data_IF_423687891561
#
_entry.id   IF_423687891561
#
_cell.length_a   1.000
_cell.length_b   1.000
_cell.length_c   1.000
_cell.angle_alpha   90.00
_cell.angle_beta   90.00
_cell.angle_gamma   90.00
#
_symmetry.space_group_name_H-M   'P 1'
#
loop_
_entity.id
_entity.type
_entity.pdbx_description
1 polymer ?
#
# COMPACT_ATOMS: atom_id res chain seq x y z
N UNK A 1 -38.13 14.31 4.11
CA UNK A 1 -36.85 15.24 4.77
C UNK A 1 -35.75 15.39 3.96
N UNK A 2 -35.34 16.56 3.58
CA UNK A 2 -34.97 17.55 2.48
C UNK A 2 -33.96 18.57 2.89
N UNK A 3 -32.37 17.64 2.90
CA UNK A 3 -31.74 18.86 3.55
C UNK A 3 -30.99 19.46 2.32
N UNK A 4 -31.18 20.79 1.97
CA UNK A 4 -30.66 22.23 1.43
C UNK A 4 -29.59 22.59 2.09
N UNK A 5 -28.02 22.24 1.28
CA UNK A 5 -27.02 22.63 1.48
C UNK A 5 -26.90 23.95 0.92
N UNK A 6 -26.93 25.10 1.63
CA UNK A 6 -26.29 26.64 0.97
C UNK A 6 -25.00 26.71 0.99
N UNK A 7 -24.62 27.07 0.17
CA UNK A 7 -22.99 27.34 0.12
C UNK A 7 -22.64 28.61 -0.02
N UNK A 8 -22.11 29.68 1.10
CA UNK A 8 -22.14 30.77 0.60
C UNK A 8 -20.22 30.84 0.29
N UNK A 9 -20.45 31.69 -0.70
CA UNK A 9 -18.83 32.04 -1.52
C UNK A 9 -18.13 33.18 -0.26
N UNK A 10 -17.16 32.69 0.36
CA UNK A 10 -16.73 33.92 1.30
C UNK A 10 -15.09 34.62 0.51
N UNK A 11 -15.17 35.86 0.33
CA UNK A 11 -14.73 36.35 -0.91
C UNK A 11 -13.12 36.33 0.25
N UNK A 12 -12.05 36.47 -0.33
CA UNK A 12 -11.15 36.16 0.11
C UNK A 12 -10.40 37.51 0.55
N UNK A 13 -10.40 38.22 1.40
CA UNK A 13 -9.93 40.01 1.79
C UNK A 13 -9.86 39.67 3.37
N UNK A 14 -8.45 39.84 3.69
CA UNK A 14 -8.00 39.86 5.39
C UNK A 14 -6.93 39.34 5.58
N UNK A 15 -5.85 39.98 6.11
CA UNK A 15 -4.89 39.80 6.83
C UNK A 15 -5.59 39.33 8.13
N UNK A 16 -5.46 37.48 8.78
CA UNK A 16 -5.86 37.25 9.78
C UNK A 16 -4.69 38.08 10.78
N UNK A 17 -4.92 39.34 11.36
CA UNK A 17 -4.66 39.71 11.99
C UNK A 17 -5.24 38.50 14.22
N UNK A 18 -4.28 37.73 14.57
CA UNK A 18 -4.78 37.29 15.62
C UNK A 18 -5.34 38.04 16.66
N UNK A 19 -6.06 38.42 16.62
CA UNK A 19 -7.17 39.39 18.34
C UNK A 19 -6.82 37.92 19.20
N UNK A 20 -6.21 38.27 19.93
CA UNK A 20 -6.11 37.43 20.89
C UNK A 20 -7.66 37.83 22.00
N UNK A 21 -9.05 37.05 21.89
CA UNK A 21 -9.87 36.95 22.78
C UNK A 21 -9.50 36.68 23.82
N UNK A 22 -9.55 38.26 24.94
CA UNK A 22 -9.22 37.91 26.50
C UNK A 22 -11.08 37.15 26.58
N UNK A 23 -10.89 36.47 26.90
CA UNK A 23 -11.95 35.20 27.42
C UNK A 23 -12.41 35.91 28.92
N UNK A 24 -13.22 37.23 28.82
CA UNK A 24 -13.86 38.15 30.34
C UNK A 24 -14.70 36.89 30.53
N UNK A 25 -13.98 36.11 31.90
CA UNK A 25 -14.49 35.40 32.46
C UNK A 25 -15.61 36.08 33.56
N UNK A 26 -17.07 35.90 33.54
CA UNK A 26 -17.90 36.49 34.06
C UNK A 26 -17.77 36.03 35.66
N UNK A 27 -17.23 37.18 36.23
CA UNK A 27 -17.29 37.31 37.44
C UNK A 27 -18.32 36.30 38.35
N UNK A 28 -18.48 35.37 38.76
CA UNK A 28 -19.56 34.53 40.19
C UNK A 28 -19.53 35.39 40.99
N UNK A 29 -21.20 35.03 41.37
CA UNK A 29 -21.04 36.60 42.51
C UNK A 29 -20.44 35.21 43.53
N UNK A 30 -20.12 35.43 44.80
CA UNK A 30 -19.64 35.35 46.21
C UNK A 30 -20.87 34.65 46.94
N UNK A 31 -20.57 32.74 46.65
CA UNK A 31 -21.63 32.05 47.50
C UNK A 31 -20.93 32.01 48.50
N UNK A 32 -21.14 32.37 49.76
CA UNK A 32 -21.28 32.03 50.77
C UNK A 32 -20.53 30.77 51.40
N UNK A 33 -19.14 30.53 51.48
CA UNK A 33 -18.39 29.30 51.77
C UNK A 33 -19.35 28.79 53.22
N UNK A 34 -20.12 27.98 52.79
CA UNK A 34 -20.25 27.27 54.28
C UNK A 34 -19.10 26.32 54.90
N UNK A 35 -18.78 26.59 56.02
CA UNK A 35 -17.39 26.13 56.61
C UNK A 35 -18.35 24.74 56.87
N UNK A 36 -18.21 23.25 55.51
CA UNK A 36 -18.30 21.77 56.22
C UNK A 36 -16.66 22.07 56.23
N UNK A 37 -16.92 21.07 57.72
CA UNK A 37 -15.60 20.95 58.76
C UNK A 37 -15.47 19.56 57.64
N UNK A 38 -13.97 19.79 57.27
CA UNK A 38 -13.41 18.97 56.41
C UNK A 38 -12.47 17.65 57.64
N UNK A 39 -13.86 16.78 57.78
CA UNK A 39 -13.06 15.95 58.37
C UNK A 39 -12.30 14.65 57.43
N UNK A 40 -11.12 15.12 57.46
CA UNK A 40 -10.03 14.57 56.93
C UNK A 40 -10.18 13.45 57.17
N UNK A 41 -10.12 12.44 55.96
CA UNK A 41 -10.50 10.90 55.89
C UNK A 41 -9.50 10.40 56.24
N UNK A 42 -9.42 9.80 57.33
CA UNK A 42 -8.18 8.71 58.00
C UNK A 42 -8.35 7.86 56.86
N UNK A 43 -7.64 8.08 55.77
CA UNK A 43 -7.13 7.24 54.68
C UNK A 43 -6.24 6.45 55.29
N UNK A 44 -6.97 5.16 55.45
CA UNK A 44 -5.87 4.14 55.96
C UNK A 44 -4.70 3.96 54.91
N UNK A 45 -3.78 4.10 55.54
CA UNK A 45 -2.35 3.88 55.32
C UNK A 45 -1.82 2.69 54.15
N UNK A 46 -3.06 1.53 55.30
CA UNK A 46 -3.45 0.12 54.21
C UNK A 46 -4.35 -0.18 52.80
N UNK A 47 -5.25 0.87 52.92
CA UNK A 47 -6.06 0.96 51.77
C UNK A 47 -5.08 1.38 50.56
N UNK A 48 -4.22 2.52 50.65
CA UNK A 48 -3.09 2.76 49.46
C UNK A 48 -2.43 2.26 49.28
N UNK A 49 -1.42 1.00 50.22
CA UNK A 49 -0.67 -0.01 49.81
C UNK A 49 -1.45 -0.99 49.33
N UNK A 50 -2.91 -1.49 49.63
CA UNK A 50 -2.80 -2.56 48.61
C UNK A 50 -3.29 -2.15 47.39
N UNK A 51 -3.82 -0.59 47.06
CA UNK A 51 -3.83 0.10 45.65
C UNK A 51 -2.82 -0.41 44.77
N UNK A 52 -1.51 0.06 45.13
CA UNK A 52 -0.54 -0.03 44.44
C UNK A 52 0.33 -1.35 44.60
N UNK A 53 -0.12 -2.08 45.16
CA UNK A 53 0.07 -3.63 45.28
C UNK A 53 -0.53 -4.46 43.97
N UNK A 54 -1.89 -4.35 43.89
CA UNK A 54 -2.79 -4.11 42.39
C UNK A 54 -2.18 -3.78 41.54
N UNK A 55 -1.85 -2.23 41.50
CA UNK A 55 -1.40 -1.67 40.17
C UNK A 55 -0.05 -2.70 39.90
N UNK A 56 0.92 -2.55 41.18
CA UNK A 56 2.07 -3.51 40.16
C UNK A 56 1.41 -4.52 39.69
N UNK A 57 0.78 -5.78 40.59
CA UNK A 57 0.41 -6.73 40.15
C UNK A 57 0.26 -7.19 38.46
N UNK A 58 -1.11 -5.97 38.51
CA UNK A 58 -1.72 -5.53 37.11
C UNK A 58 -0.48 -5.15 36.01
N UNK A 59 0.89 -3.98 36.35
CA UNK A 59 1.35 -4.07 35.25
C UNK A 59 2.79 -5.25 34.63
N UNK A 60 2.79 -5.92 36.30
CA UNK A 60 3.50 -7.33 35.95
C UNK A 60 2.85 -8.19 35.16
N UNK A 61 1.74 -8.49 35.78
CA UNK A 61 0.67 -9.42 34.14
C UNK A 61 0.75 -9.02 33.33
N UNK A 62 0.14 -7.31 33.06
CA UNK A 62 0.10 -6.99 31.61
C UNK A 62 1.64 -6.97 30.79
N UNK A 63 2.79 -7.04 31.66
CA UNK A 63 4.16 -7.12 31.30
C UNK A 63 4.65 -8.80 30.46
N UNK A 64 4.14 -9.85 31.16
CA UNK A 64 4.21 -11.04 31.20
C UNK A 64 3.28 -11.64 29.94
N UNK A 65 2.24 -11.08 30.03
CA UNK A 65 1.81 -11.49 29.28
C UNK A 65 1.88 -11.11 27.29
N UNK A 66 2.45 -9.71 27.46
CA UNK A 66 3.08 -8.98 26.24
C UNK A 66 3.99 -9.96 25.95
N UNK A 67 4.77 -9.80 26.91
CA UNK A 67 6.00 -10.81 26.11
C UNK A 67 5.86 -12.59 25.69
N UNK A 68 4.86 -12.47 26.36
CA UNK A 68 4.38 -14.18 26.07
C UNK A 68 3.85 -14.27 24.87
N UNK A 69 3.23 -13.30 24.30
CA UNK A 69 2.42 -13.21 23.16
C UNK A 69 3.54 -12.94 22.50
N UNK A 70 4.80 -12.10 22.38
CA UNK A 70 5.63 -11.71 21.69
C UNK A 70 6.21 -12.62 21.17
N UNK A 71 6.48 -13.62 22.25
CA UNK A 71 7.53 -15.00 21.82
C UNK A 71 7.06 -16.24 21.05
N UNK A 72 4.92 -16.31 21.38
CA UNK A 72 4.64 -17.23 20.67
C UNK A 72 4.26 -16.61 19.37
N UNK A 73 4.39 -15.40 18.87
CA UNK A 73 4.33 -15.35 17.81
C UNK A 73 5.57 -15.26 17.16
N UNK A 74 6.59 -15.19 17.98
CA UNK A 74 7.73 -15.49 16.85
C UNK A 74 7.76 -16.86 16.64
N UNK A 75 7.41 -17.71 17.38
CA UNK A 75 8.01 -19.32 17.49
C UNK A 75 7.37 -19.61 15.98
N UNK A 76 5.72 -19.25 15.62
CA UNK A 76 5.20 -19.32 15.09
C UNK A 76 5.54 -18.70 13.42
N UNK A 77 6.00 -17.71 13.14
CA UNK A 77 6.80 -16.95 12.21
C UNK A 77 7.66 -17.33 11.75
N UNK A 78 9.01 -17.99 12.79
CA UNK A 78 9.97 -19.00 11.85
C UNK A 78 9.46 -20.32 11.43
N UNK A 79 8.44 -20.48 12.09
CA UNK A 79 8.14 -22.13 11.10
C UNK A 79 7.49 -21.56 9.68
N UNK A 80 6.26 -21.15 9.68
CA UNK A 80 6.04 -19.77 8.40
C UNK A 80 6.94 -19.48 7.81
N UNK A 81 7.93 -18.80 8.18
CA UNK A 81 9.35 -18.64 7.28
C UNK A 81 9.69 -19.80 6.40
N UNK A 82 10.47 -20.80 6.90
CA UNK A 82 10.96 -21.73 6.90
C UNK A 82 10.18 -22.43 5.48
N UNK A 83 8.54 -22.56 5.79
CA UNK A 83 7.65 -23.36 4.81
C UNK A 83 7.88 -22.65 3.43
N UNK A 84 7.53 -21.30 4.02
CA UNK A 84 7.69 -20.67 2.54
C UNK A 84 8.65 -20.28 1.61
N UNK A 85 10.26 -20.35 2.97
CA UNK A 85 11.24 -20.78 1.93
C UNK A 85 11.30 -21.78 0.80
N UNK A 86 10.81 -23.05 1.63
CA UNK A 86 10.39 -24.38 1.21
C UNK A 86 9.79 -24.26 -0.09
N UNK A 87 8.64 -23.77 0.04
CA UNK A 87 7.75 -23.43 -1.37
C UNK A 87 8.60 -22.71 -2.22
N UNK A 88 8.98 -21.73 -1.72
CA UNK A 88 10.05 -20.93 -2.94
C UNK A 88 10.80 -21.86 -3.61
N UNK A 89 11.57 -22.61 -3.01
CA UNK A 89 12.72 -23.46 -2.94
C UNK A 89 12.01 -24.56 -4.48
N UNK A 90 10.83 -25.12 -4.24
CA UNK A 90 10.12 -26.00 -4.86
C UNK A 90 9.49 -25.58 -6.45
N UNK A 91 9.10 -23.93 -6.20
CA UNK A 91 8.63 -23.13 -7.04
C UNK A 91 10.13 -23.03 -8.30
N UNK A 92 11.05 -22.80 -7.71
CA UNK A 92 12.09 -22.61 -8.20
C UNK A 92 12.68 -24.10 -9.12
N UNK A 93 12.62 -24.63 -8.49
CA UNK A 93 13.37 -25.78 -8.96
C UNK A 93 11.95 -26.29 -9.88
N UNK A 94 11.11 -26.89 -9.85
CA UNK A 94 9.63 -26.32 -10.91
C UNK A 94 10.28 -25.58 -12.46
N UNK A 95 10.53 -23.92 -12.38
CA UNK A 95 10.34 -23.39 -13.04
C UNK A 95 11.62 -23.63 -13.57
N UNK A 96 12.92 -24.18 -12.80
CA UNK A 96 14.12 -24.34 -13.77
C UNK A 96 13.95 -25.86 -14.44
N UNK A 97 13.35 -26.68 -14.04
CA UNK A 97 12.98 -27.84 -14.88
C UNK A 97 12.28 -28.08 -15.96
N UNK A 98 11.60 -26.82 -16.02
CA UNK A 98 10.63 -26.57 -17.27
C UNK A 98 9.08 -27.71 -16.46
N UNK A 99 9.26 -27.86 -15.28
CA UNK A 99 7.86 -28.86 -14.96
C UNK A 99 6.51 -28.16 -14.40
N UNK A 100 6.26 -27.80 -15.80
CA UNK A 100 4.89 -27.28 -15.84
C UNK A 100 3.23 -27.60 -14.89
N UNK A 101 3.47 -28.90 -14.60
CA UNK A 101 2.83 -29.78 -13.41
C UNK A 101 2.82 -29.39 -12.29
N UNK A 102 4.17 -30.04 -11.83
CA UNK A 102 4.80 -29.11 -10.05
C UNK A 102 4.71 -27.71 -10.13
N UNK A 103 5.15 -26.69 -10.93
CA UNK A 103 4.60 -25.37 -10.99
C UNK A 103 3.31 -25.19 -10.79
N UNK A 104 2.94 -25.74 -11.79
CA UNK A 104 1.04 -25.72 -11.36
C UNK A 104 0.40 -26.03 -10.13
N UNK A 105 0.24 -27.09 -9.60
CA UNK A 105 0.03 -27.24 -8.35
C UNK A 105 0.64 -26.47 -7.43
N UNK A 106 1.63 -25.64 -6.99
CA UNK A 106 2.35 -24.99 -6.53
C UNK A 106 1.30 -23.07 -6.48
N UNK A 107 0.56 -23.43 -7.25
CA UNK A 107 -0.36 -22.01 -7.25
C UNK A 107 -1.36 -22.17 -6.96
N UNK A 108 -2.27 -21.57 -5.93
CA UNK A 108 -3.32 -21.23 -5.78
C UNK A 108 -4.29 -20.88 -6.52
N UNK A 109 -5.62 -21.89 -6.64
CA UNK A 109 -6.68 -21.85 -7.80
C UNK A 109 -7.28 -20.93 -7.88
N UNK A 110 -7.41 -20.19 -7.05
CA UNK A 110 -8.34 -19.32 -6.43
C UNK A 110 -8.64 -17.95 -7.40
N UNK A 111 -7.29 -17.45 -8.23
CA UNK A 111 -7.92 -16.62 -9.12
C UNK A 111 -7.32 -17.35 -10.40
N UNK A 112 -8.02 -18.09 -11.24
CA UNK A 112 -7.62 -18.81 -12.81
C UNK A 112 -6.70 -17.95 -14.01
N UNK A 113 -7.54 -16.13 -13.73
CA UNK A 113 -6.64 -15.72 -14.77
C UNK A 113 -5.67 -15.76 -14.87
N UNK A 114 -4.98 -15.51 -13.08
CA UNK A 114 -3.71 -15.12 -13.01
C UNK A 114 -2.73 -16.09 -13.13
N UNK A 115 -3.32 -17.71 -12.22
CA UNK A 115 -2.78 -18.76 -12.83
C UNK A 115 -2.32 -18.87 -13.65
N UNK A 116 -3.62 -19.10 -14.85
CA UNK A 116 -3.19 -18.82 -16.13
C UNK A 116 -2.09 -18.34 -16.83
N UNK A 117 -1.70 -16.87 -16.44
CA UNK A 117 -0.99 -15.91 -16.87
C UNK A 117 0.26 -16.88 -16.59
N UNK A 118 0.60 -16.98 -15.24
CA UNK A 118 2.08 -17.30 -14.26
C UNK A 118 2.59 -18.52 -14.91
N UNK A 119 1.79 -19.96 -15.30
CA UNK A 119 1.56 -20.88 -16.58
C UNK A 119 2.25 -20.32 -17.82
N UNK A 120 1.92 -19.22 -18.22
CA UNK A 120 1.91 -18.70 -19.73
C UNK A 120 3.18 -17.89 -19.69
N UNK A 121 4.03 -17.58 -18.64
CA UNK A 121 5.17 -16.56 -18.06
C UNK A 121 6.15 -17.95 -17.91
N UNK A 122 5.97 -18.95 -17.24
CA UNK A 122 7.03 -20.09 -17.24
C UNK A 122 6.84 -20.49 -18.94
N UNK A 123 6.44 -20.40 -19.60
CA UNK A 123 6.51 -21.51 -20.77
C UNK A 123 6.99 -19.99 -21.81
N UNK A 124 6.83 -18.85 -21.74
CA UNK A 124 7.46 -17.90 -22.80
C UNK A 124 8.58 -17.36 -22.31
N UNK A 125 8.34 -17.00 -20.80
CA UNK A 125 9.28 -15.82 -20.03
C UNK A 125 10.81 -16.03 -20.01
N UNK A 126 11.40 -15.06 -19.41
CA UNK A 126 12.60 -15.59 -18.96
C UNK A 126 13.46 -17.04 -18.46
N UNK A 127 14.59 -17.32 -18.83
CA UNK A 127 15.15 -18.57 -17.74
C UNK A 127 14.59 -18.33 -16.57
N UNK A 128 14.01 -19.22 -15.53
CA UNK A 128 14.60 -19.21 -14.23
C UNK A 128 15.82 -18.41 -13.45
N UNK A 129 15.69 -18.03 -12.93
CA UNK A 129 16.99 -16.87 -11.90
C UNK A 129 17.51 -18.35 -11.44
N UNK A 130 18.90 -18.13 -11.60
CA UNK A 130 20.02 -19.05 -10.99
C UNK A 130 19.51 -19.55 -9.75
N UNK A 131 19.46 -18.18 -9.02
CA UNK A 131 19.27 -18.41 -7.33
C UNK A 131 18.09 -17.74 -7.08
N UNK A 132 17.44 -17.90 -6.04
CA UNK A 132 16.64 -16.76 -5.31
C UNK A 132 16.54 -17.23 -4.23
N UNK A 133 16.97 -15.99 -3.02
CA UNK A 133 16.71 -16.18 -1.19
C UNK A 133 15.41 -15.23 -1.03
N UNK A 134 15.19 -16.03 0.62
CA UNK A 134 14.26 -14.87 0.80
C UNK A 134 14.48 -14.46 1.79
N UNK A 135 14.51 -13.07 1.62
CA UNK A 135 14.68 -11.85 2.56
C UNK A 135 14.51 -11.54 3.76
N UNK A 136 12.97 -11.30 3.61
CA UNK A 136 12.15 -11.38 4.70
C UNK A 136 10.58 -12.39 4.14
N UNK A 137 9.84 -12.19 5.01
CA UNK A 137 8.44 -12.82 4.88
C UNK A 137 7.67 -12.12 6.06
N UNK A 138 6.72 -11.89 5.66
CA UNK A 138 5.54 -10.58 7.09
C UNK A 138 4.53 -11.71 6.51
N UNK A 139 3.87 -11.57 7.65
CA UNK A 139 2.48 -13.10 7.50
C UNK A 139 1.29 -12.43 7.89
N UNK A 140 0.45 -12.73 7.58
CA UNK A 140 -1.01 -12.24 8.22
C UNK A 140 -1.94 -13.24 7.57
N UNK A 141 -2.24 -13.93 8.97
CA UNK A 141 -3.67 -14.99 8.91
C UNK A 141 -2.82 -16.10 8.13
N UNK A 142 -3.68 -16.53 7.60
CA UNK A 142 -3.14 -17.24 5.83
C UNK A 142 -2.18 -16.72 4.90
N UNK A 143 -2.26 -15.82 5.08
CA UNK A 143 -1.13 -14.94 3.82
C UNK A 143 0.12 -14.67 4.32
N UNK A 144 1.28 -14.65 3.33
CA UNK A 144 2.67 -14.86 3.60
C UNK A 144 2.87 -13.70 2.18
N UNK A 145 3.33 -12.29 2.65
CA UNK A 145 4.72 -11.74 1.69
C UNK A 145 5.70 -11.72 1.84
N UNK A 146 6.59 -12.60 0.90
CA UNK A 146 7.90 -12.56 0.35
C UNK A 146 8.49 -11.10 0.03
N UNK A 147 9.63 -10.92 0.34
CA UNK A 147 10.84 -10.26 -0.46
C UNK A 147 11.94 -11.38 -0.97
N UNK A 148 11.61 -11.65 -2.23
CA UNK A 148 12.88 -12.21 -3.12
C UNK A 148 13.83 -11.75 -3.60
N UNK A 149 15.17 -12.08 -3.14
CA UNK A 149 16.78 -11.46 -4.10
C UNK A 149 16.60 -12.55 -5.15
N UNK A 150 16.27 -12.26 -6.19
CA UNK A 150 16.68 -13.50 -7.88
C UNK A 150 18.06 -13.05 -7.97
N UNK A 151 18.70 -13.71 -8.77
CA UNK A 151 20.08 -13.50 -9.27
C UNK A 151 19.89 -14.56 -10.51
N UNK A 152 19.94 -13.83 -12.15
CA UNK A 152 19.35 -14.43 -13.18
C UNK A 152 20.68 -15.41 -13.47
N UNK A 153 20.45 -16.39 -14.48
CA UNK A 153 21.58 -17.05 -14.99
C UNK A 153 22.49 -17.01 -15.59
N UNK A 154 22.42 -15.09 -16.58
CA UNK A 154 23.42 -14.54 -16.78
C UNK A 154 24.78 -14.50 -15.71
N UNK A 155 24.31 -14.35 -14.74
CA UNK A 155 25.24 -13.12 -13.91
C UNK A 155 24.88 -11.90 -13.35
N UNK A 156 23.86 -11.31 -14.35
CA UNK A 156 23.19 -10.15 -14.31
C UNK A 156 23.04 -9.56 -12.83
N UNK A 157 22.81 -8.10 -12.44
CA UNK A 157 22.00 -7.71 -11.19
C UNK A 157 20.95 -7.95 -10.51
N UNK A 158 20.93 -8.48 -9.73
CA UNK A 158 20.26 -9.44 -8.65
C UNK A 158 19.34 -8.39 -8.66
N UNK A 159 18.01 -8.86 -8.44
CA UNK A 159 16.81 -8.14 -8.45
C UNK A 159 15.99 -8.47 -8.04
N UNK A 160 15.35 -7.67 -6.54
CA UNK A 160 14.26 -8.22 -5.71
C UNK A 160 12.56 -8.07 -5.93
N UNK A 161 12.05 -9.06 -6.04
CA UNK A 161 10.85 -9.05 -6.18
C UNK A 161 9.68 -9.92 -4.97
N UNK A 162 8.38 -9.17 -4.86
CA UNK A 162 7.85 -9.59 -4.11
C UNK A 162 6.95 -10.92 -4.40
N UNK A 163 6.67 -11.49 -3.89
CA UNK A 163 6.20 -12.84 -4.00
C UNK A 163 4.50 -12.99 -2.77
N UNK A 164 3.53 -13.46 -3.29
CA UNK A 164 2.19 -13.79 -2.20
C UNK A 164 2.33 -15.69 -2.03
N UNK A 165 1.93 -15.45 -0.75
CA UNK A 165 1.46 -16.79 -0.69
C UNK A 165 0.21 -17.26 0.06
N UNK A 166 -0.29 -18.41 0.06
CA UNK A 166 -1.66 -18.44 0.97
C UNK A 166 -1.21 -20.07 1.12
N UNK A 167 -1.84 -20.39 2.90
CA UNK A 167 -1.68 -21.25 3.31
C UNK A 167 -2.61 -22.52 3.19
N UNK A 168 -2.77 -23.60 2.41
CA UNK A 168 -4.18 -24.11 1.94
C UNK A 168 -3.89 -25.53 1.88
N UNK A 169 -4.47 -25.91 2.97
CA UNK A 169 -4.64 -27.10 3.62
C UNK A 169 -2.91 -27.59 4.28
N UNK A 170 -2.36 -26.72 5.12
CA UNK A 170 -1.09 -27.25 5.32
C UNK A 170 -0.17 -26.31 4.44
N UNK A 171 -0.70 -26.16 3.08
CA UNK A 171 1.05 -25.77 2.11
C UNK A 171 1.27 -24.57 1.93
N UNK A 172 2.02 -23.94 1.85
CA UNK A 172 2.16 -22.24 1.11
C UNK A 172 2.09 -22.23 -0.38
N UNK A 173 0.99 -21.96 -1.14
CA UNK A 173 1.18 -21.72 -2.11
C UNK A 173 1.14 -20.82 -2.66
N UNK A 174 2.09 -20.32 -3.76
CA UNK A 174 1.41 -18.87 -4.66
C UNK A 174 0.56 -18.62 -4.95
N UNK A 175 0.05 -17.28 -4.70
CA UNK A 175 -0.93 -16.68 -5.05
C UNK A 175 -1.31 -15.18 -5.68
N UNK A 176 -2.49 -14.86 -5.84
CA UNK A 176 -2.34 -13.30 -6.63
C UNK A 176 -2.26 -12.46 -5.36
N UNK A 177 -1.70 -10.96 -5.47
CA UNK A 177 -1.83 -9.78 -4.73
C UNK A 177 -3.36 -9.44 -4.01
N UNK A 178 -3.14 -9.63 -3.32
CA UNK A 178 -4.70 -9.49 -2.49
C UNK A 178 -4.20 -7.43 -2.43
N UNK A 179 -4.99 -7.06 -2.99
CA UNK A 179 -5.30 -5.79 -2.78
C UNK A 179 -5.29 -5.15 -1.17
N UNK A 180 -6.42 -5.84 -0.47
CA UNK A 180 -6.22 -5.35 0.74
C UNK A 180 -5.14 -5.86 1.45
N UNK A 181 -4.31 -6.05 0.79
CA UNK A 181 -2.58 -6.24 2.04
C UNK A 181 -1.67 -4.78 1.90
N UNK A 182 -2.22 -4.46 0.79
CA UNK A 182 -1.26 -2.97 0.91
C UNK A 182 -2.16 -1.85 1.50
N UNK A 183 -3.30 -2.26 2.19
CA UNK A 183 -3.97 -1.50 2.45
C UNK A 183 -5.13 -0.33 1.83
N UNK A 184 -5.33 0.54 3.51
CA UNK A 184 -6.75 1.27 2.53
C UNK A 184 -6.36 2.23 1.63
N UNK A 185 -7.50 2.42 0.54
CA UNK A 185 -7.14 3.45 -1.12
C UNK A 185 -7.40 4.49 -0.42
N UNK A 186 -6.15 5.64 -1.28
CA UNK A 186 -5.85 7.09 -0.52
C UNK A 186 -5.73 7.55 -2.03
N UNK A 187 -6.13 8.51 -1.71
CA UNK A 187 -6.47 9.46 -3.26
C UNK A 187 -5.06 10.55 -3.13
N UNK A 188 -4.70 11.25 -4.22
CA UNK A 188 -4.23 12.03 -4.31
C UNK A 188 -4.32 12.95 -5.67
N UNK A 189 -4.96 14.09 -5.60
CA UNK A 189 -4.90 14.78 -6.65
C UNK A 189 -4.19 16.07 -7.23
N UNK A 190 -3.77 16.28 -8.27
CA UNK A 190 -2.41 16.87 -8.54
C UNK A 190 -3.01 17.92 -9.61
N UNK A 191 -2.37 18.96 -10.53
CA UNK A 191 -3.16 19.84 -11.37
C UNK A 191 -3.80 19.13 -12.72
N UNK A 192 -2.87 17.88 -12.90
CA UNK A 192 -3.80 17.50 -14.34
C UNK A 192 -4.39 15.95 -13.91
N UNK A 193 -3.96 15.37 -12.92
CA UNK A 193 -4.67 13.84 -12.10
C UNK A 193 -5.19 13.76 -11.13
N UNK A 194 -6.02 13.21 -10.96
CA UNK A 194 -6.31 12.16 -9.55
C UNK A 194 -5.88 10.69 -9.29
N UNK A 195 -5.25 10.91 -8.55
CA UNK A 195 -4.10 9.23 -8.24
C UNK A 195 -5.31 8.36 -7.28
N UNK A 196 -5.68 7.24 -7.71
CA UNK A 196 -5.88 6.23 -6.58
C UNK A 196 -5.10 5.11 -6.22
N UNK A 197 -4.46 5.06 -5.04
CA UNK A 197 -3.44 3.96 -5.07
C UNK A 197 -3.75 3.37 -3.30
N UNK A 198 -2.81 2.58 -3.18
CA UNK A 198 -2.98 1.64 -1.64
C UNK A 198 -1.80 2.36 -1.16
N UNK A 199 -2.14 2.31 0.57
CA UNK A 199 -1.07 3.18 1.44
C UNK A 199 0.36 2.73 1.39
N UNK A 200 0.48 1.41 1.09
CA UNK A 200 1.34 0.86 0.43
C UNK A 200 2.86 1.17 -0.28
N UNK A 201 2.17 2.03 -1.23
CA UNK A 201 2.48 2.56 -1.92
C UNK A 201 2.89 3.49 -2.37
N UNK A 202 2.95 4.19 -1.45
CA UNK A 202 2.49 6.02 -0.69
C UNK A 202 3.74 6.57 -1.09
N UNK A 203 5.10 5.91 -0.70
CA UNK A 203 6.47 6.14 -1.18
C UNK A 203 6.73 6.19 -2.65
N UNK A 204 6.33 5.35 -3.32
CA UNK A 204 6.63 5.67 -4.71
C UNK A 204 5.91 6.35 -6.09
N UNK A 205 4.76 6.34 -4.99
CA UNK A 205 3.46 7.52 -5.64
C UNK A 205 4.16 8.96 -6.07
N UNK A 206 5.24 9.24 -5.33
CA UNK A 206 5.51 10.87 -5.53
C UNK A 206 6.39 10.81 -6.77
N UNK A 207 7.15 9.76 -6.90
CA UNK A 207 7.97 10.03 -8.14
C UNK A 207 7.25 9.16 -9.77
N UNK A 208 5.95 8.88 -9.49
CA UNK A 208 5.03 8.63 -10.22
C UNK A 208 4.33 10.05 -10.90
N UNK A 209 3.79 10.31 -10.08
CA UNK A 209 3.42 12.05 -10.17
C UNK A 209 4.25 12.92 -10.85
N UNK A 210 5.34 13.13 -10.20
CA UNK A 210 6.22 13.79 -10.95
C UNK A 210 6.72 13.51 -12.50
N UNK A 211 6.17 12.53 -12.82
CA UNK A 211 6.90 11.64 -14.13
C UNK A 211 5.16 12.03 -14.66
N UNK A 212 4.33 11.37 -14.37
CA UNK A 212 3.26 11.64 -14.96
C UNK A 212 2.79 13.43 -15.27
N UNK A 213 2.84 14.28 -14.57
CA UNK A 213 2.89 15.47 -14.77
C UNK A 213 3.59 16.33 -15.70
N UNK A 214 4.71 15.42 -15.55
CA UNK A 214 5.87 16.04 -17.04
C UNK A 214 5.31 15.50 -18.08
N UNK A 215 5.34 14.73 -18.54
CA UNK A 215 5.25 13.75 -19.43
C UNK A 215 3.99 14.24 -19.77
N UNK A 216 2.57 14.82 -18.84
CA UNK A 216 1.32 15.57 -19.37
C UNK A 216 1.71 16.90 -19.90
N UNK A 217 2.88 17.82 -19.26
CA UNK A 217 3.28 19.15 -19.81
C UNK A 217 3.75 19.12 -20.80
N UNK A 218 4.66 18.18 -21.19
CA UNK A 218 5.40 18.05 -22.84
C UNK A 218 4.30 17.58 -23.58
N UNK A 219 3.43 16.59 -23.46
CA UNK A 219 2.63 16.26 -24.79
C UNK A 219 1.48 17.38 -24.67
N UNK A 220 1.05 17.98 -23.70
CA UNK A 220 0.03 18.94 -24.18
C UNK A 220 0.42 20.15 -24.74
N UNK A 221 2.01 20.75 -24.21
CA UNK A 221 2.90 21.87 -24.74
C UNK A 221 2.85 21.15 -26.49
N UNK A 222 3.31 19.97 -26.90
CA UNK A 222 3.26 19.66 -28.46
C UNK A 222 1.69 19.69 -29.07
N UNK A 223 0.46 19.20 -28.78
CA UNK A 223 -0.63 18.84 -28.93
C UNK A 223 -1.22 19.86 -28.64
N UNK A 224 -0.70 21.18 -28.04
CA UNK A 224 -1.33 22.97 -27.60
C UNK A 224 -3.20 22.33 -26.90
N UNK A 225 -2.77 21.19 -25.99
CA UNK A 225 -3.90 21.22 -25.63
C UNK A 225 -4.64 22.13 -24.84
N UNK A 226 -5.73 22.64 -24.62
CA UNK A 226 -6.37 23.11 -23.95
C UNK A 226 -6.36 23.12 -22.26
N UNK A 227 -6.19 23.50 -21.35
CA UNK A 227 -6.09 23.39 -20.26
C UNK A 227 -7.72 22.46 -19.63
N UNK A 228 -7.46 21.32 -19.31
CA UNK A 228 -8.95 20.18 -18.83
C UNK A 228 -9.17 21.03 -17.46
N UNK A 229 -10.62 21.02 -17.07
CA UNK A 229 -11.18 21.57 -15.98
C UNK A 229 -11.40 20.50 -15.45
N UNK A 230 -10.73 19.30 -15.53
CA UNK A 230 -11.08 18.21 -14.71
C UNK A 230 -9.66 17.56 -14.89
N UNK A 231 -8.97 16.70 -13.48
CA UNK A 231 -8.02 16.09 -13.51
C UNK A 231 -8.43 14.89 -14.42
N UNK A 232 -7.29 14.22 -15.18
CA UNK A 232 -7.95 12.47 -15.49
C UNK A 232 -7.69 11.83 -14.40
N UNK A 233 -8.76 10.89 -13.96
CA UNK A 233 -8.14 9.71 -12.78
C UNK A 233 -7.35 8.83 -13.54
N UNK A 234 -6.65 8.23 -12.50
CA UNK A 234 -5.03 7.80 -12.81
C UNK A 234 -5.13 6.25 -11.66
N UNK A 235 -5.63 5.61 -11.97
CA UNK A 235 -6.10 4.13 -11.03
C UNK A 235 -4.38 3.02 -11.24
N UNK A 236 -3.94 3.04 -9.98
CA UNK A 236 -2.88 1.77 -9.69
C UNK A 236 -3.63 0.60 -9.55
N UNK A 237 -3.66 -0.31 -10.57
CA UNK A 237 -4.39 -1.29 -9.96
C UNK A 237 -3.24 -2.67 -9.85
N UNK A 238 -3.59 -3.75 -8.78
CA UNK A 238 -3.04 -4.86 -8.73
C UNK A 238 -3.42 -6.06 -8.83
N UNK A 239 -4.91 -5.91 -9.24
CA UNK A 239 -5.66 -7.30 -9.42
C UNK A 239 -5.54 -7.35 -10.71
N UNK A 240 -5.39 -8.29 -11.32
CA UNK A 240 -5.58 -8.77 -12.76
C UNK A 240 -7.15 -8.96 -13.34
N UNK A 241 -8.05 -7.81 -12.55
CA UNK A 241 -9.64 -7.92 -12.77
C UNK A 241 -9.10 -7.17 -13.99
N UNK A 242 -9.74 -7.73 -14.87
CA UNK A 242 -10.07 -6.70 -16.20
C UNK A 242 -11.43 -5.65 -15.70
N UNK A 243 -10.70 -4.64 -16.12
CA UNK A 243 -11.71 -3.32 -15.44
C UNK A 243 -12.64 -3.54 -16.12
N UNK A 244 -13.84 -2.88 -15.66
CA UNK A 244 -15.22 -2.57 -16.17
C UNK A 244 -15.13 -1.54 -16.76
N UNK A 245 -14.84 -1.44 -17.86
CA UNK A 245 -14.51 0.28 -18.88
C UNK A 245 -15.12 1.20 -17.98
N UNK A 246 -14.02 1.74 -17.49
CA UNK A 246 -13.91 3.10 -16.26
C UNK A 246 -13.11 3.96 -17.18
N UNK A 247 -13.36 5.07 -17.00
CA UNK A 247 -13.26 6.47 -17.60
C UNK A 247 -11.80 7.07 -17.17
N UNK A 248 -10.64 6.52 -16.99
CA UNK A 248 -9.67 6.59 -16.21
C UNK A 248 -7.93 6.01 -16.97
N UNK A 249 -6.76 6.00 -17.09
CA UNK A 249 -5.58 5.84 -16.91
C UNK A 249 -5.21 4.63 -15.94
N UNK A 250 -4.95 3.45 -16.34
CA UNK A 250 -5.01 2.33 -15.77
C UNK A 250 -3.73 1.79 -15.70
N UNK A 251 -2.71 1.98 -14.82
CA UNK A 251 -1.11 1.37 -14.48
C UNK A 251 -1.28 0.42 -13.76
N UNK A 252 -0.78 -0.86 -14.05
CA UNK A 252 -0.88 -2.08 -13.69
C UNK A 252 0.52 -1.93 -12.41
N UNK A 253 0.45 -2.41 -11.37
CA UNK A 253 1.14 -2.17 -9.93
C UNK A 253 2.10 -3.38 -10.68
N UNK A 254 2.15 -4.70 -10.82
CA UNK A 254 3.43 -5.26 -11.01
C UNK A 254 4.44 -5.21 -11.94
N UNK A 255 4.22 -3.81 -12.69
CA UNK A 255 5.79 -3.56 -13.51
C UNK A 255 6.24 -2.47 -12.23
N UNK A 256 5.21 -1.90 -11.56
CA UNK A 256 6.08 -0.96 -10.07
C UNK A 256 6.62 -1.93 -9.07
N UNK A 257 6.71 -3.74 -9.12
CA UNK A 257 7.19 -4.47 -8.31
C UNK A 257 8.94 -4.79 -8.45
N UNK A 258 9.26 -3.55 -10.03
CA UNK A 258 10.39 -3.94 -10.53
C UNK A 258 10.99 -2.26 -10.11
N UNK A 259 10.23 -1.56 -9.48
CA UNK A 259 11.16 -0.30 -8.20
C UNK A 259 12.08 -0.66 -7.02
N UNK A 260 13.12 -0.91 -7.82
CA UNK A 260 13.85 -1.37 -7.23
C UNK A 260 14.37 -0.37 -6.01
N UNK A 261 15.27 -0.37 -4.91
CA UNK A 261 15.85 0.07 -3.62
C UNK A 261 16.24 1.97 -4.14
N UNK A 262 16.03 2.49 -5.56
CA UNK A 262 16.01 3.37 -5.60
C UNK A 262 14.80 4.25 -5.83
N UNK A 263 14.00 3.83 -6.53
CA UNK A 263 12.51 4.94 -6.29
C UNK A 263 12.12 5.10 -7.60
N UNK A 264 13.04 4.51 -8.77
CA UNK A 264 12.65 4.76 -10.14
C UNK A 264 12.18 4.28 -10.59
N UNK A 265 11.10 4.58 -11.61
CA UNK A 265 10.68 3.61 -12.78
C UNK A 265 11.42 2.98 -13.56
N UNK A 266 11.49 2.11 -14.18
CA UNK A 266 12.46 1.52 -15.36
C UNK A 266 12.05 2.23 -16.88
N UNK A 267 13.44 2.14 -17.31
CA UNK A 267 12.85 2.96 -18.86
C UNK A 267 11.53 2.02 -19.20
N UNK A 268 11.39 0.69 -19.57
CA UNK A 268 10.32 0.09 -20.04
C UNK A 268 9.10 0.40 -19.20
N UNK A 269 9.04 0.89 -17.95
CA UNK A 269 7.41 1.26 -17.50
C UNK A 269 7.39 2.76 -18.12
N UNK A 270 8.34 3.50 -18.01
CA UNK A 270 8.13 5.20 -19.17
C UNK A 270 7.83 5.06 -20.01
N UNK A 271 8.52 3.87 -21.01
CA UNK A 271 7.77 3.39 -22.05
C UNK A 271 6.05 3.36 -22.26
N UNK A 272 5.61 2.68 -21.57
CA UNK A 272 4.45 2.30 -21.32
C UNK A 272 3.72 3.05 -20.73
N UNK A 273 4.12 3.91 -19.62
CA UNK A 273 3.16 4.67 -19.26
C UNK A 273 2.83 5.90 -20.45
N UNK A 274 3.89 6.10 -20.80
CA UNK A 274 3.78 7.46 -22.19
C UNK A 274 3.14 7.05 -23.65
N UNK A 275 3.24 5.24 -23.71
CA UNK A 275 2.13 4.71 -24.47
C UNK A 275 0.93 4.74 -24.20
N UNK A 276 0.61 4.57 -22.74
CA UNK A 276 -0.95 4.64 -22.43
C UNK A 276 -1.60 6.21 -22.30
N UNK A 277 -0.63 7.08 -22.01
CA UNK A 277 -0.67 8.34 -21.81
C UNK A 277 -1.24 8.96 -23.41
N UNK A 278 -0.44 8.03 -24.35
CA UNK A 278 -0.53 9.14 -25.61
C UNK A 278 -1.80 8.35 -26.54
N UNK A 279 -2.53 7.01 -26.00
CA UNK A 279 -3.58 6.49 -26.78
C UNK A 279 -5.10 6.91 -25.44
N UNK A 280 -4.48 7.56 -24.92
CA UNK A 280 -5.88 7.77 -23.65
C UNK A 280 -5.88 9.25 -24.14
N UNK A 281 -4.85 9.70 -24.81
CA UNK A 281 -5.53 11.74 -25.06
C UNK A 281 -5.79 11.39 -26.50
N UNK A 282 -5.18 10.20 -26.85
CA UNK A 282 -6.02 9.78 -28.68
C UNK A 282 -7.28 10.04 -28.93
N UNK A 283 -7.89 9.00 -27.91
CA UNK A 283 -9.12 8.38 -27.31
C UNK A 283 -9.91 9.64 -27.41
N UNK A 284 -9.84 10.51 -26.05
CA UNK A 284 -9.99 11.85 -25.58
C UNK A 284 -10.28 12.83 -26.72
N UNK A 285 -10.05 12.67 -27.72
CA UNK A 285 -10.19 13.30 -29.58
C UNK A 285 -8.96 14.38 -29.86
N UNK A 286 -8.07 14.53 -28.66
CA UNK A 286 -6.87 14.97 -29.21
C UNK A 286 -5.98 14.92 -30.40
N UNK A 287 -5.97 15.47 -31.34
CA UNK A 287 -5.37 14.67 -32.34
C UNK A 287 -3.90 14.23 -32.28
N UNK A 288 -4.05 13.18 -32.80
CA UNK A 288 -2.43 12.17 -32.83
C UNK A 288 -1.34 13.33 -33.59
N UNK A 289 -1.23 13.95 -34.06
CA UNK A 289 -0.75 14.55 -35.03
C UNK A 289 1.31 15.00 -34.52
N UNK A 290 1.90 14.70 -33.42
CA UNK A 290 2.96 14.79 -33.10
C UNK A 290 3.93 13.76 -33.58
N UNK A 291 4.44 13.66 -34.44
CA UNK A 291 5.88 12.83 -34.83
C UNK A 291 6.29 12.23 -33.77
N UNK A 292 6.60 12.79 -32.74
CA UNK A 292 7.45 12.05 -31.46
C UNK A 292 6.74 10.56 -30.82
N UNK A 293 5.83 10.33 -31.41
CA UNK A 293 5.13 9.35 -30.45
C UNK A 293 4.82 7.99 -31.81
N UNK A 294 5.50 8.17 -32.97
CA UNK A 294 5.54 6.88 -33.83
C UNK A 294 6.67 6.26 -33.84
#
# INVERSE_FOLDING_TARGET
MSVELNWQEGEETGDVRWEQLETTVAQEPARTIVNRTTRRPVRSRRVVQFLLAVLAGMLIGGAGLAVFVAVRSNEGSELARRDVEASVALLLDAQRSGDIRGYAQMLDGTAEIWRSRQIAELRQGPPAPAHASVQSVQLQGDLAMANLLETPADGGESTSRTAFFRLRNGQWLLTAPDPEQFGPVAELVTSHFQISYREADKSTIQALVDLSEGFYVALCGELRCRESERPIPLVLDYADTLPTAGDGLQVRSSQLSGLTSTNRPGPAFEQELAAEMASYLAAAGFPAASPALR
#
